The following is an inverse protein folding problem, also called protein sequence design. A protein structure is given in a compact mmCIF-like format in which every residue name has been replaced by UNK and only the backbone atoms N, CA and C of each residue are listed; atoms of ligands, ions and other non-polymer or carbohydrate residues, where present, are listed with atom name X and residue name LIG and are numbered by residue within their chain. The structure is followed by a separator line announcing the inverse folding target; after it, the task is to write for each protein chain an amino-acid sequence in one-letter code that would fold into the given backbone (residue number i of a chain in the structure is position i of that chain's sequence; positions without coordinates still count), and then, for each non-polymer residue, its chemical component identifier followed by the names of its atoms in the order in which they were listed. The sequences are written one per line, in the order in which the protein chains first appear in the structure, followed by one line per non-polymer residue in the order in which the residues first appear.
data_IF_324321389692
#
_entry.id   IF_324321389692
#
_cell.length_a   1.000
_cell.length_b   1.000
_cell.length_c   1.000
_cell.angle_alpha   90.00
_cell.angle_beta   90.00
_cell.angle_gamma   90.00
#
_symmetry.space_group_name_H-M   'P 1'
#
loop_
_entity.id
_entity.type
_entity.pdbx_description
1 polymer ?
#
# COMPACT_ATOMS: atom_id res chain seq x y z
N UNK A 1 32.21 -41.43 -48.09
CA UNK A 1 32.15 -41.27 -46.41
C UNK A 1 32.78 -39.65 -45.54
N UNK A 2 33.72 -38.88 -46.28
CA UNK A 2 34.07 -37.98 -46.28
C UNK A 2 33.00 -36.72 -46.46
N UNK A 3 32.10 -36.65 -46.95
CA UNK A 3 30.80 -35.64 -47.02
C UNK A 3 29.99 -35.42 -46.10
N UNK A 4 29.79 -36.69 -45.28
CA UNK A 4 28.72 -37.24 -44.21
C UNK A 4 29.34 -36.70 -43.10
N UNK A 5 30.69 -37.18 -42.71
CA UNK A 5 31.77 -36.55 -41.46
C UNK A 5 31.89 -34.94 -41.80
N UNK A 6 31.54 -34.06 -42.77
CA UNK A 6 31.83 -33.20 -42.63
C UNK A 6 30.62 -32.30 -42.17
N UNK A 7 29.35 -33.08 -42.62
CA UNK A 7 28.07 -32.35 -42.62
C UNK A 7 27.94 -32.42 -41.12
N UNK A 8 28.12 -33.77 -40.42
CA UNK A 8 27.88 -34.40 -39.26
C UNK A 8 28.39 -32.87 -37.94
N UNK A 9 29.77 -32.70 -38.16
CA UNK A 9 30.73 -32.20 -37.75
C UNK A 9 30.01 -30.60 -37.36
N UNK A 10 29.88 -29.90 -38.48
CA UNK A 10 29.25 -28.75 -39.34
C UNK A 10 27.76 -28.42 -38.11
N UNK A 11 26.91 -29.91 -38.46
CA UNK A 11 25.43 -29.58 -37.15
C UNK A 11 25.82 -29.58 -35.84
N UNK A 12 26.81 -30.59 -35.46
CA UNK A 12 27.50 -30.60 -34.25
C UNK A 12 27.84 -29.43 -33.55
N UNK A 13 29.12 -28.72 -34.65
CA UNK A 13 29.65 -27.39 -33.90
C UNK A 13 28.02 -25.97 -34.00
N UNK A 14 27.09 -26.45 -34.93
CA UNK A 14 26.19 -25.28 -35.07
C UNK A 14 25.30 -25.67 -33.56
N UNK A 15 25.27 -26.82 -32.99
CA UNK A 15 24.55 -27.21 -32.04
C UNK A 15 24.97 -26.73 -30.60
N UNK A 16 26.29 -26.76 -30.67
CA UNK A 16 27.56 -25.97 -29.89
C UNK A 16 27.45 -24.50 -29.18
N UNK A 17 27.59 -24.01 -30.84
CA UNK A 17 27.28 -22.28 -30.88
C UNK A 17 25.81 -22.23 -30.15
N UNK A 18 24.66 -22.98 -30.23
CA UNK A 18 23.44 -22.35 -29.87
C UNK A 18 23.47 -22.31 -28.64
N UNK A 19 23.84 -23.57 -27.64
CA UNK A 19 24.21 -23.99 -26.55
C UNK A 19 24.76 -22.29 -25.68
N UNK A 20 25.81 -21.81 -25.95
CA UNK A 20 26.44 -21.07 -25.75
C UNK A 20 25.69 -19.83 -25.96
N UNK A 21 24.65 -19.43 -27.02
CA UNK A 21 23.80 -18.69 -26.60
C UNK A 21 22.78 -18.60 -25.90
N UNK A 22 22.64 -19.31 -24.84
CA UNK A 22 21.48 -19.23 -24.10
C UNK A 22 22.00 -18.65 -22.59
N UNK A 23 22.58 -17.55 -22.42
CA UNK A 23 22.17 -16.60 -21.73
C UNK A 23 20.81 -16.43 -21.33
N UNK A 24 19.90 -17.30 -20.00
CA UNK A 24 18.89 -17.46 -19.26
C UNK A 24 19.23 -16.27 -18.78
N UNK A 25 18.53 -15.00 -18.98
CA UNK A 25 18.13 -13.85 -18.27
C UNK A 25 17.43 -14.29 -16.86
N UNK A 26 18.27 -14.21 -15.51
CA UNK A 26 17.08 -14.09 -14.79
C UNK A 26 16.59 -13.04 -14.61
N UNK A 27 15.52 -12.79 -14.87
CA UNK A 27 14.23 -11.96 -15.40
C UNK A 27 13.99 -12.06 -13.60
N UNK A 28 13.91 -11.00 -12.69
CA UNK A 28 13.44 -10.64 -11.05
C UNK A 28 12.08 -10.32 -11.42
N UNK A 29 11.60 -10.17 -10.27
CA UNK A 29 10.27 -9.29 -10.01
C UNK A 29 10.89 -8.88 -8.80
N UNK A 30 10.05 -7.65 -8.60
CA UNK A 30 9.80 -6.85 -7.34
C UNK A 30 8.47 -7.09 -7.23
N UNK A 31 8.04 -7.46 -5.88
CA UNK A 31 6.51 -7.09 -5.39
C UNK A 31 6.43 -5.86 -4.00
N UNK A 32 5.63 -4.60 -4.49
CA UNK A 32 5.38 -3.58 -3.16
C UNK A 32 4.24 -3.86 -2.51
N UNK A 33 3.56 -4.13 -1.94
CA UNK A 33 2.66 -3.84 -1.13
C UNK A 33 2.68 -2.91 0.18
N UNK A 34 1.47 -1.91 -0.37
CA UNK A 34 1.22 -0.92 0.57
C UNK A 34 1.09 -1.05 2.17
N UNK A 35 1.84 -0.91 3.45
CA UNK A 35 1.23 -0.85 4.52
C UNK A 35 -0.28 -1.25 4.89
N UNK A 36 -1.14 0.01 4.47
CA UNK A 36 -2.56 0.55 4.35
C UNK A 36 -3.64 -0.06 3.70
N UNK A 37 -3.15 -0.71 2.60
CA UNK A 37 -3.63 -1.35 1.34
C UNK A 37 -3.98 -0.19 0.14
N UNK A 38 -3.31 0.87 0.85
CA UNK A 38 -3.81 2.34 -0.28
C UNK A 38 -3.69 2.13 -1.80
N UNK A 39 -4.35 2.37 -2.61
CA UNK A 39 -4.00 1.91 -4.04
C UNK A 39 -2.86 3.33 -4.82
N UNK A 40 -1.56 3.07 -5.21
CA UNK A 40 -0.46 3.57 -5.52
C UNK A 40 -0.18 3.21 -6.89
N UNK A 41 0.63 4.39 -7.57
CA UNK A 41 1.37 3.70 -9.04
C UNK A 41 3.08 3.52 -8.63
N UNK A 42 3.76 3.06 -9.33
CA UNK A 42 5.30 2.76 -9.44
C UNK A 42 5.13 3.12 -10.88
N UNK A 43 6.10 4.58 -11.43
CA UNK A 43 6.49 4.80 -12.40
C UNK A 43 8.54 4.49 -12.41
N UNK A 44 8.23 3.51 -13.00
CA UNK A 44 9.55 2.93 -13.55
C UNK A 44 10.66 3.64 -14.98
N UNK A 45 11.23 4.96 -15.02
CA UNK A 45 11.57 5.30 -16.26
C UNK A 45 10.33 5.67 -16.86
N UNK A 46 10.20 4.63 -18.28
CA UNK A 46 8.54 5.22 -19.19
C UNK A 46 7.43 4.54 -18.70
N UNK A 47 7.68 3.46 -17.53
CA UNK A 47 6.68 2.60 -17.24
C UNK A 47 6.37 2.94 -16.32
N UNK A 48 4.76 2.99 -16.16
CA UNK A 48 3.97 2.55 -15.08
C UNK A 48 3.43 1.55 -14.65
N UNK A 49 3.28 1.38 -13.50
CA UNK A 49 2.70 0.03 -12.62
C UNK A 49 2.02 0.45 -11.76
N UNK A 50 0.57 0.26 -11.39
CA UNK A 50 -0.77 0.55 -10.79
C UNK A 50 -0.70 -0.77 -10.11
N UNK A 51 -1.00 -0.55 -8.87
CA UNK A 51 -1.12 -1.59 -7.81
C UNK A 51 -2.63 -1.63 -8.02
N UNK A 52 -3.45 -3.11 -7.76
CA UNK A 52 -4.30 -3.26 -7.42
C UNK A 52 -5.22 -2.93 -6.66
N UNK A 53 -6.33 -2.98 -6.84
CA UNK A 53 -7.51 -2.55 -5.43
C UNK A 53 -6.86 -3.04 -4.02
N UNK A 54 -6.19 -3.65 -3.73
CA UNK A 54 -5.77 -4.12 -2.32
C UNK A 54 -4.43 -3.82 -2.31
N UNK A 55 -4.01 -2.88 -3.21
CA UNK A 55 -2.92 -2.03 -2.46
C UNK A 55 -0.93 -2.73 -2.87
N UNK A 56 -1.51 -3.52 -3.92
CA UNK A 56 0.28 -4.38 -4.32
C UNK A 56 0.36 -3.99 -5.60
N UNK A 57 1.83 -3.86 -6.30
CA UNK A 57 1.82 -4.49 -7.57
C UNK A 57 3.11 -5.36 -7.88
N UNK A 58 2.93 -5.76 -8.79
CA UNK A 58 4.31 -6.78 -9.25
C UNK A 58 4.86 -6.17 -10.37
N UNK A 59 5.92 -5.73 -10.27
CA UNK A 59 6.94 -5.15 -11.33
C UNK A 59 8.09 -6.40 -11.94
N UNK A 60 8.07 -6.68 -12.78
CA UNK A 60 8.36 -8.06 -13.42
C UNK A 60 9.89 -7.51 -14.37
N UNK A 61 10.79 -8.77 -14.72
CA UNK A 61 11.83 -8.36 -15.81
C UNK A 61 12.68 -7.44 -15.34
N UNK A 62 12.92 -7.74 -14.05
CA UNK A 62 14.19 -6.66 -13.91
C UNK A 62 15.47 -7.54 -13.68
N UNK A 63 16.38 -6.73 -14.49
CA UNK A 63 17.82 -7.51 -14.51
C UNK A 63 18.77 -6.98 -12.85
N UNK A 64 19.84 -7.43 -12.57
CA UNK A 64 20.77 -6.84 -11.70
C UNK A 64 20.88 -5.63 -11.69
N UNK A 65 20.71 -4.46 -10.71
CA UNK A 65 20.87 -3.07 -10.91
C UNK A 65 20.33 -2.11 -10.17
N UNK A 66 20.73 -0.51 -10.26
CA UNK A 66 19.45 0.34 -9.58
C UNK A 66 19.13 0.63 -10.45
N UNK A 67 17.56 0.66 -9.91
CA UNK A 67 16.18 1.03 -10.57
C UNK A 67 16.02 2.36 -9.95
N UNK A 68 15.64 3.98 -10.26
CA UNK A 68 14.82 5.18 -9.73
C UNK A 68 13.84 5.01 -10.06
N UNK A 69 12.75 4.75 -9.27
CA UNK A 69 11.33 4.86 -9.28
C UNK A 69 10.88 5.71 -8.49
N UNK A 70 9.27 6.24 -9.29
CA UNK A 70 9.13 7.55 -8.51
C UNK A 70 7.20 6.72 -7.76
N UNK A 71 6.52 6.84 -6.69
CA UNK A 71 5.64 6.04 -6.32
C UNK A 71 4.75 7.40 -5.97
N UNK A 72 3.58 7.12 -6.76
CA UNK A 72 2.70 7.99 -6.40
C UNK A 72 1.48 7.68 -5.70
N UNK A 73 0.14 8.40 -5.03
CA UNK A 73 -0.98 8.17 -4.85
C UNK A 73 -2.19 8.55 -6.14
N UNK A 74 -2.74 8.09 -6.23
CA UNK A 74 -3.87 8.37 -6.83
C UNK A 74 -5.04 8.94 -6.12
N UNK A 75 -5.12 9.40 -5.18
CA UNK A 75 -5.75 10.84 -4.18
C UNK A 75 -4.48 12.29 -4.33
N UNK A 76 -3.34 12.13 -4.22
CA UNK A 76 -2.50 12.91 -4.32
C UNK A 76 -1.49 13.06 -5.47
N UNK A 77 -2.00 13.25 -6.55
CA UNK A 77 -0.76 13.03 -7.70
C UNK A 77 0.22 13.50 -7.56
N UNK A 78 0.06 14.63 -6.83
CA UNK A 78 1.65 16.20 -6.68
C UNK A 78 2.65 15.57 -5.32
N UNK A 79 2.23 14.41 -4.94
CA UNK A 79 2.90 14.46 -4.14
C UNK A 79 3.78 12.59 -4.04
N UNK A 80 4.33 12.81 -5.27
CA UNK A 80 4.82 11.69 -5.87
C UNK A 80 6.53 11.40 -4.60
N UNK A 81 6.83 10.26 -4.41
CA UNK A 81 7.98 9.53 -3.97
C UNK A 81 9.17 9.19 -4.79
N UNK A 82 10.24 9.90 -4.73
CA UNK A 82 11.33 8.92 -5.57
C UNK A 82 12.00 7.94 -4.35
N UNK A 83 12.47 6.70 -4.91
CA UNK A 83 13.02 6.05 -4.27
C UNK A 83 14.10 4.86 -5.16
N UNK A 84 14.91 4.31 -4.80
CA UNK A 84 15.66 3.29 -5.36
C UNK A 84 15.39 2.00 -5.26
N UNK A 85 14.75 1.14 -6.08
CA UNK A 85 15.13 -0.02 -5.99
C UNK A 85 16.26 -0.84 -5.85
N UNK A 86 16.79 -2.00 -5.22
CA UNK A 86 18.33 -2.52 -5.45
C UNK A 86 18.10 -4.03 -5.93
N UNK A 87 17.97 -4.45 -7.10
CA UNK A 87 17.84 -5.82 -7.46
C UNK A 87 19.49 -6.26 -7.58
N UNK A 88 19.36 -7.77 -6.46
CA UNK A 88 20.58 -8.24 -6.57
C UNK A 88 20.92 -9.57 -7.38
N UNK A 89 20.53 -10.78 -6.52
CA UNK A 89 20.48 -11.97 -7.11
C UNK A 89 18.85 -13.27 -6.89
N UNK A 90 18.43 -11.89 -6.27
CA UNK A 90 16.31 -13.23 -6.14
C UNK A 90 15.86 -11.57 -6.15
N UNK A 91 14.83 -12.35 -6.18
CA UNK A 91 12.97 -11.67 -6.21
C UNK A 91 13.07 -10.77 -4.73
N UNK A 92 12.40 -9.59 -5.22
CA UNK A 92 12.71 -8.89 -3.82
C UNK A 92 10.77 -8.17 -3.44
N UNK A 93 11.03 -8.52 -2.12
CA UNK A 93 8.95 -7.87 -1.58
C UNK A 93 9.50 -6.61 -0.66
N UNK A 94 9.24 -5.66 -0.95
CA UNK A 94 8.83 -4.63 -0.02
C UNK A 94 7.52 -4.42 0.25
N UNK A 95 7.51 -3.42 1.50
CA UNK A 95 6.17 -2.68 2.04
C UNK A 95 6.51 -1.30 1.94
N UNK A 96 5.68 -1.16 1.06
CA UNK A 96 6.20 0.81 1.32
C UNK A 96 4.95 1.16 2.43
N UNK A 97 5.77 1.44 3.50
CA UNK A 97 5.32 2.35 4.30
C UNK A 97 5.52 3.76 5.10
N UNK A 98 4.53 4.62 5.35
CA UNK A 98 4.61 5.70 5.88
C UNK A 98 5.51 5.97 7.53
N UNK A 99 6.28 6.35 7.37
CA UNK A 99 6.67 6.93 8.76
C UNK A 99 6.91 8.39 9.60
N UNK A 100 5.75 9.11 8.83
CA UNK A 100 4.99 10.16 9.52
C UNK A 100 5.98 11.08 9.07
N UNK A 101 6.29 11.78 10.09
CA UNK A 101 7.42 12.90 9.97
C UNK A 101 8.51 12.99 8.89
N UNK A 102 8.93 11.55 9.02
CA UNK A 102 10.26 10.63 7.76
C UNK A 102 9.90 10.48 6.63
N UNK A 103 8.82 10.47 6.05
CA UNK A 103 7.86 10.46 5.28
C UNK A 103 7.89 9.21 4.55
N UNK A 104 7.55 8.38 3.26
CA UNK A 104 7.61 7.59 2.49
C UNK A 104 8.86 6.81 2.77
N UNK A 105 9.04 4.95 2.72
CA UNK A 105 9.95 3.99 2.50
C UNK A 105 9.22 3.02 2.43
N UNK A 106 10.55 2.03 1.74
CA UNK A 106 10.35 0.78 1.32
C UNK A 106 11.17 0.20 2.14
N UNK A 107 10.30 -0.63 2.81
CA UNK A 107 10.77 -1.92 3.68
C UNK A 107 10.83 -3.45 3.13
N UNK A 108 12.18 -3.49 3.06
CA UNK A 108 12.35 -5.19 2.12
C UNK A 108 11.59 -6.34 2.95
N UNK A 109 11.01 -7.46 2.92
CA UNK A 109 10.13 -7.82 3.71
C UNK A 109 10.92 -9.16 4.06
N UNK A 110 12.33 -9.68 3.57
CA UNK A 110 12.84 -10.47 3.79
C UNK A 110 14.43 -10.06 4.43
N UNK A 111 15.26 -8.70 4.79
CA UNK A 111 16.12 -8.49 5.20
C UNK A 111 15.38 -7.12 6.46
N UNK A 112 14.22 -6.52 6.10
CA UNK A 112 13.70 -5.64 6.98
C UNK A 112 14.74 -4.02 7.14
N UNK A 113 15.63 -4.34 5.96
CA UNK A 113 16.18 -3.02 5.44
C UNK A 113 15.38 -1.64 4.88
N UNK A 114 15.45 -0.56 5.17
CA UNK A 114 14.59 0.41 4.92
C UNK A 114 15.01 1.47 4.05
N UNK A 115 14.77 1.75 2.85
CA UNK A 115 15.13 2.49 2.26
C UNK A 115 14.17 4.03 1.57
N UNK A 116 14.62 5.05 2.60
CA UNK A 116 13.55 6.19 2.71
C UNK A 116 12.94 6.89 1.27
N UNK A 117 11.99 7.13 1.33
CA UNK A 117 11.74 7.92 -0.33
C UNK A 117 12.11 9.22 0.06
N UNK A 118 12.50 10.22 -1.13
CA UNK A 118 12.30 11.52 -0.91
C UNK A 118 10.97 11.93 -1.71
N UNK A 119 10.87 12.60 -1.15
CA UNK A 119 9.83 13.92 -2.14
C UNK A 119 9.96 14.04 -3.48
N UNK A 120 9.12 13.42 -4.55
CA UNK A 120 10.02 14.19 -6.26
C UNK A 120 9.22 15.60 -6.42
N UNK A 121 9.78 16.86 -5.36
CA UNK A 121 9.73 18.08 -5.85
C UNK A 121 10.43 18.23 -7.29
N UNK A 122 9.36 18.32 -8.24
CA UNK A 122 9.37 17.64 -9.06
C UNK A 122 10.31 19.47 -9.82
N UNK A 123 11.19 19.13 -10.44
CA UNK A 123 12.53 19.64 -10.57
C UNK A 123 12.44 20.82 -10.09
N UNK A 124 12.97 20.90 -8.42
CA UNK A 124 13.99 21.81 -7.74
C UNK A 124 15.05 22.25 -9.70
N UNK A 125 14.57 23.43 -9.79
CA UNK A 125 15.70 23.95 -10.50
C UNK A 125 16.82 24.10 -9.27
N UNK A 126 17.62 23.93 -9.70
CA UNK A 126 18.96 24.04 -8.40
C UNK A 126 18.56 25.30 -8.04
N UNK A 127 18.31 25.07 -6.73
CA UNK A 127 17.96 26.38 -5.56
C UNK A 127 19.51 27.25 -5.76
N UNK A 128 18.74 28.63 -6.58
CA UNK A 128 18.97 29.74 -6.91
C UNK A 128 19.09 30.40 -6.08
N UNK A 129 20.40 30.10 -5.19
CA UNK A 129 20.34 31.77 -4.30
C UNK A 129 21.01 32.69 -5.05
N UNK A 130 20.31 34.21 -5.04
CA UNK A 130 20.25 35.17 -5.88
C UNK A 130 21.32 35.78 -5.38
N UNK A 131 22.33 36.00 -6.08
CA UNK A 131 23.82 36.77 -5.64
C UNK A 131 23.51 38.29 -5.21
N UNK A 132 23.22 38.68 -3.75
CA UNK A 132 22.84 39.72 -3.12
C UNK A 132 24.15 40.98 -2.97
N UNK A 133 25.41 40.10 -3.81
CA UNK A 133 26.49 41.58 -3.90
C UNK A 133 26.37 42.13 -4.78
N UNK A 134 26.64 44.02 -4.25
CA UNK A 134 26.21 44.86 -5.12
C UNK A 134 26.92 45.21 -6.51
N UNK A 135 27.74 44.31 -6.48
CA UNK A 135 28.58 44.11 -8.02
C UNK A 135 27.62 43.02 -8.78
N UNK A 136 27.12 42.15 -8.64
CA UNK A 136 26.41 41.38 -9.25
C UNK A 136 24.66 42.35 -9.76
N UNK A 137 24.54 43.07 -8.68
CA UNK A 137 22.80 43.73 -9.02
C UNK A 137 23.51 44.30 -9.98
N UNK A 138 24.23 45.39 -9.84
CA UNK A 138 24.72 46.41 -10.69
C UNK A 138 25.13 45.74 -12.48
N UNK A 139 25.50 44.56 -12.06
CA UNK A 139 26.12 44.08 -13.49
C UNK A 139 24.58 43.77 -13.98
N UNK A 140 23.96 43.40 -13.71
CA UNK A 140 22.27 42.53 -14.13
C UNK A 140 21.48 44.05 -14.32
N UNK A 141 21.62 45.07 -13.62
CA UNK A 141 20.81 46.21 -14.04
C UNK A 141 21.77 47.16 -15.55
N UNK A 142 22.94 46.93 -15.70
CA UNK A 142 23.22 47.47 -16.79
C UNK A 142 23.26 46.99 -17.71
N UNK A 143 23.13 45.65 -18.48
CA UNK A 143 22.89 44.11 -19.37
C UNK A 143 21.44 43.93 -19.03
N UNK A 144 20.82 44.29 -18.60
CA UNK A 144 19.35 43.89 -18.41
C UNK A 144 18.97 43.08 -18.28
N UNK A 145 19.97 41.47 -17.95
CA UNK A 145 19.72 39.99 -17.65
C UNK A 145 19.46 39.92 -16.22
N UNK A 146 18.21 39.86 -15.38
CA UNK A 146 18.12 39.19 -14.07
C UNK A 146 18.60 37.85 -13.96
N UNK A 147 19.05 37.10 -15.27
CA UNK A 147 19.22 35.73 -14.72
C UNK A 147 21.20 35.77 -14.43
N UNK A 148 22.20 37.06 -14.45
CA UNK A 148 23.25 36.83 -13.70
C UNK A 148 23.55 36.79 -12.80
N UNK A 149 22.13 37.01 -12.03
CA UNK A 149 22.09 37.04 -9.99
C UNK A 149 21.66 35.23 -9.65
N UNK A 150 22.00 34.44 -10.75
CA UNK A 150 21.40 33.13 -10.30
C UNK A 150 22.63 31.96 -10.30
N UNK A 151 23.02 31.52 -9.24
CA UNK A 151 23.73 30.52 -9.17
C UNK A 151 23.39 29.05 -9.04
N UNK A 152 23.93 28.23 -9.07
CA UNK A 152 23.67 26.11 -8.98
C UNK A 152 24.54 25.79 -7.78
N UNK A 153 23.60 25.69 -6.84
CA UNK A 153 24.38 24.86 -5.27
C UNK A 153 24.41 23.02 -5.69
N UNK A 154 25.76 23.22 -5.34
CA UNK A 154 26.13 22.03 -4.85
C UNK A 154 26.05 21.19 -4.06
N UNK A 155 25.12 19.89 -3.62
CA UNK A 155 24.88 19.63 -1.53
C UNK A 155 26.49 18.93 -1.86
N UNK A 156 26.84 19.90 -0.87
CA UNK A 156 28.32 18.86 0.35
C UNK A 156 27.13 18.35 1.78
N UNK A 157 27.29 17.05 1.88
CA UNK A 157 27.37 16.77 2.99
C UNK A 157 27.16 14.76 3.12
N UNK A 158 27.74 14.30 2.94
CA UNK A 158 28.08 13.01 3.82
C UNK A 158 29.20 13.78 4.62
N UNK A 159 28.44 13.20 6.00
CA UNK A 159 29.49 13.13 7.31
C UNK A 159 28.86 12.12 8.61
N UNK A 160 29.11 11.32 8.84
CA UNK A 160 29.17 10.59 9.93
C UNK A 160 29.80 10.86 11.04
N UNK A 161 28.94 11.03 12.27
CA UNK A 161 29.61 11.49 13.66
C UNK A 161 30.29 10.30 13.83
N UNK A 162 31.44 10.97 14.18
CA UNK A 162 32.32 10.14 15.04
C UNK A 162 32.94 10.90 16.01
N UNK A 163 33.62 10.58 17.34
CA UNK A 163 34.17 11.31 18.61
C UNK A 163 35.44 12.06 18.52
N UNK A 164 35.60 13.23 18.74
CA UNK A 164 36.43 14.14 19.69
C UNK A 164 38.05 13.50 19.50
N UNK A 165 38.74 14.11 19.22
CA UNK A 165 40.26 15.11 20.11
C UNK A 165 41.18 15.73 19.46
N UNK A 166 41.52 16.90 19.73
CA UNK A 166 42.67 17.29 19.86
C UNK A 166 43.20 18.24 18.34
N UNK A 167 43.42 19.72 18.40
CA UNK A 167 44.41 20.42 18.97
C UNK A 167 45.59 20.51 17.27
N UNK A 168 45.42 22.06 17.06
CA UNK A 168 46.47 23.32 16.81
C UNK A 168 46.97 22.91 14.86
N UNK A 169 46.75 24.02 14.56
CA UNK A 169 47.11 25.42 13.48
C UNK A 169 48.55 24.87 12.97
N UNK A 170 48.69 24.95 11.88
CA UNK A 170 50.11 26.20 11.58
C UNK A 170 50.17 26.39 10.34
N UNK A 171 49.66 27.49 9.33
CA UNK A 171 50.51 28.13 7.89
C UNK A 171 51.07 27.21 7.36
N UNK A 172 51.24 28.26 6.19
CA UNK A 172 51.41 28.54 5.03
C UNK A 172 51.80 28.08 4.04
N UNK A 173 51.51 28.87 2.88
CA UNK A 173 52.08 29.36 1.53
C UNK A 173 52.69 28.46 0.34
N UNK A 174 52.39 28.43 -0.90
CA UNK A 174 52.62 29.39 -1.59
C UNK A 174 52.53 28.84 -3.24
N UNK A 175 52.06 29.31 -4.06
CA UNK A 175 52.42 29.32 -5.58
C UNK A 175 51.66 28.43 -6.76
N UNK A 176 51.56 29.10 -8.16
CA UNK A 176 50.67 29.10 -9.15
C UNK A 176 51.84 28.35 -10.13
N UNK A 177 51.35 27.73 -11.15
CA UNK A 177 50.82 28.00 -12.30
C UNK A 177 50.14 27.32 -13.13
N UNK A 178 49.31 27.55 -14.41
CA UNK A 178 48.18 26.96 -15.14
C UNK A 178 49.15 26.53 -16.23
N UNK A 179 48.49 25.64 -17.58
CA UNK A 179 47.48 26.07 -18.26
C UNK A 179 46.93 24.63 -18.57
N UNK A 180 45.46 24.47 -19.41
CA UNK A 180 45.12 24.09 -20.82
C UNK A 180 44.48 22.71 -20.57
N UNK A 181 43.28 21.76 -21.18
CA UNK A 181 43.10 22.30 -22.03
C UNK A 181 41.04 20.91 -22.30
N UNK A 182 40.11 21.82 -22.89
CA UNK A 182 39.41 21.39 -23.36
C UNK A 182 38.52 19.54 -23.09
N UNK A 183 37.23 19.59 -23.37
CA UNK A 183 36.24 19.77 -24.40
C UNK A 183 34.84 19.81 -23.73
N UNK A 184 33.78 20.44 -24.89
CA UNK A 184 32.79 20.14 -24.57
C UNK A 184 31.65 19.11 -25.22
N UNK A 185 30.77 18.69 -24.85
CA UNK A 185 30.09 17.98 -25.39
C UNK A 185 28.34 18.36 -25.07
N UNK A 186 27.36 18.41 -25.95
CA UNK A 186 26.12 19.17 -25.62
C UNK A 186 24.94 17.70 -26.21
N UNK A 187 23.87 17.56 -25.25
CA UNK A 187 23.30 16.61 -25.03
C UNK A 187 21.71 17.49 -25.80
N UNK A 188 21.59 17.27 -26.88
CA UNK A 188 20.14 17.88 -27.01
C UNK A 188 18.97 16.69 -26.56
N UNK A 189 18.33 17.13 -25.47
CA UNK A 189 17.30 16.14 -25.28
C UNK A 189 15.80 16.63 -26.32
N UNK A 190 15.52 14.92 -26.80
CA UNK A 190 14.19 15.12 -27.86
C UNK A 190 12.82 15.18 -27.13
N UNK A 191 12.27 16.53 -28.20
CA UNK A 191 10.76 16.73 -27.46
C UNK A 191 9.84 15.92 -28.51
N UNK A 192 9.17 15.42 -27.67
CA UNK A 192 7.88 14.08 -28.11
C UNK A 192 6.48 14.91 -28.29
N UNK A 193 5.72 14.50 -29.52
CA UNK A 193 4.76 15.69 -30.10
C UNK A 193 3.36 14.67 -30.07
N UNK A 194 2.56 14.45 -29.23
CA UNK A 194 1.44 14.18 -29.16
C UNK A 194 0.35 14.31 -29.27
N UNK A 195 -0.50 14.04 -30.68
CA UNK A 195 -1.78 14.46 -31.56
C UNK A 195 -3.16 13.77 -30.87
N UNK A 196 -3.88 14.43 -30.77
CA UNK A 196 -5.59 13.45 -30.98
C UNK A 196 -5.79 13.45 -31.67
N UNK A 197 -6.33 12.22 -32.49
CA UNK A 197 -6.84 11.82 -33.70
C UNK A 197 -8.12 10.75 -33.42
N UNK A 198 -8.88 10.79 -32.76
CA UNK A 198 -10.47 10.77 -32.51
C UNK A 198 -10.79 10.72 -31.19
N UNK A 199 -12.30 11.14 -31.30
CA UNK A 199 -13.12 11.47 -29.71
C UNK A 199 -14.56 10.63 -30.64
N UNK A 200 -15.42 9.66 -29.86
CA UNK A 200 -16.22 8.86 -29.94
C UNK A 200 -17.49 9.82 -28.37
N UNK A 201 -18.10 10.27 -28.83
CA UNK A 201 -19.47 9.92 -27.08
C UNK A 201 -20.05 9.38 -27.47
N UNK A 202 -20.56 8.50 -26.39
CA UNK A 202 -21.54 7.52 -26.21
C UNK A 202 -22.71 8.12 -24.77
N UNK A 203 -23.37 7.39 -25.37
CA UNK A 203 -24.48 8.22 -23.67
C UNK A 203 -23.77 8.00 -22.57
N UNK A 204 -23.29 7.17 -22.33
CA UNK A 204 -22.44 6.79 -21.06
C UNK A 204 -20.75 7.06 -20.55
N UNK A 205 -20.20 6.75 -22.07
CA UNK A 205 -19.19 6.51 -22.49
C UNK A 205 -18.10 7.67 -23.58
N UNK A 206 -16.64 8.57 -23.27
CA UNK A 206 -16.54 9.08 -23.68
C UNK A 206 -14.74 8.68 -24.31
N UNK A 207 -14.77 8.28 -25.82
CA UNK A 207 -13.94 7.59 -25.59
C UNK A 207 -12.52 8.35 -26.68
N UNK A 208 -11.28 8.59 -26.30
CA UNK A 208 -10.61 9.46 -27.13
C UNK A 208 -8.86 8.88 -27.58
N UNK A 209 -8.81 8.87 -28.63
CA UNK A 209 -7.57 8.09 -29.25
C UNK A 209 -6.82 9.50 -29.54
N UNK A 210 -5.36 8.83 -29.02
CA UNK A 210 -4.23 10.21 -29.33
C UNK A 210 -3.10 9.07 -30.00
N UNK A 211 -2.42 9.71 -30.93
CA UNK A 211 -1.32 8.88 -31.54
C UNK A 211 -0.12 9.78 -30.96
N UNK A 212 0.73 9.38 -30.48
CA UNK A 212 2.10 9.37 -30.02
C UNK A 212 3.17 9.20 -30.77
N UNK A 213 3.81 10.05 -31.19
CA UNK A 213 5.36 10.03 -32.50
C UNK A 213 6.38 10.65 -31.94
N UNK A 214 7.18 9.64 -31.57
CA UNK A 214 8.74 9.42 -30.92
C UNK A 214 9.51 8.64 -31.81
N UNK A 215 10.70 9.51 -32.22
CA UNK A 215 11.33 8.95 -33.09
C UNK A 215 11.14 7.81 -33.91
N UNK A 216 10.22 8.05 -34.90
CA UNK A 216 9.71 7.58 -35.85
C UNK A 216 9.13 6.34 -35.63
N UNK A 217 8.47 6.42 -34.37
CA UNK A 217 7.52 5.09 -34.66
C UNK A 217 6.08 5.90 -33.69
N UNK A 218 5.10 5.49 -34.53
CA UNK A 218 3.75 5.94 -33.44
C UNK A 218 3.04 5.02 -32.90
N UNK A 219 2.39 5.32 -31.85
CA UNK A 219 1.45 4.33 -31.20
C UNK A 219 0.25 5.61 -31.20
N UNK A 220 -0.98 4.42 -30.64
CA UNK A 220 -2.10 5.42 -30.25
C UNK A 220 -2.73 4.96 -28.89
N UNK A 221 -2.55 5.78 -28.65
CA UNK A 221 -3.23 5.48 -27.27
C UNK A 221 -5.14 5.87 -26.84
N UNK A 222 -5.55 4.92 -26.80
CA UNK A 222 -7.19 4.76 -25.94
C UNK A 222 -7.19 5.63 -24.66
N UNK A 223 -7.71 6.81 -24.58
CA UNK A 223 -8.66 7.55 -23.01
C UNK A 223 -10.56 7.14 -23.17
N UNK A 224 -10.22 6.87 -21.68
CA UNK A 224 -11.85 6.52 -21.81
C UNK A 224 -12.18 7.16 -20.48
N UNK A 225 -13.25 8.03 -20.75
CA UNK A 225 -13.64 8.93 -19.55
C UNK A 225 -15.31 8.60 -19.25
N UNK A 226 -15.77 7.98 -18.19
CA UNK A 226 -16.85 7.68 -17.91
C UNK A 226 -17.82 8.85 -17.72
N UNK A 227 -19.11 9.41 -18.02
CA UNK A 227 -19.80 10.78 -18.33
C UNK A 227 -20.86 9.75 -17.05
N UNK A 228 -20.93 10.37 -15.74
CA UNK A 228 -21.34 10.51 -15.07
C UNK A 228 -23.00 11.13 -14.93
N UNK A 229 -23.70 10.55 -15.11
CA UNK A 229 -25.45 11.03 -15.31
C UNK A 229 -26.04 11.27 -13.89
N UNK A 230 -26.68 12.90 -14.05
CA UNK A 230 -26.62 13.33 -12.66
C UNK A 230 -28.59 13.09 -12.51
N UNK A 231 -28.72 13.02 -11.76
CA UNK A 231 -30.63 13.94 -11.53
C UNK A 231 -31.21 12.35 -11.13
N UNK A 232 -31.90 11.98 -9.64
CA UNK A 232 -33.30 11.92 -9.71
C UNK A 232 -34.03 10.88 -10.32
N UNK A 233 -34.55 10.18 -10.31
CA UNK A 233 -36.59 9.74 -9.94
C UNK A 233 -36.77 8.08 -10.13
N UNK A 234 -37.20 7.78 -8.80
CA UNK A 234 -37.87 6.62 -8.51
C UNK A 234 -39.34 6.52 -9.51
N UNK A 235 -39.35 5.58 -10.39
CA UNK A 235 -40.65 4.96 -9.43
C UNK A 235 -40.64 3.18 -9.61
N UNK A 236 -41.40 2.52 -8.46
CA UNK A 236 -42.07 1.74 -8.10
C UNK A 236 -42.40 0.49 -9.47
N UNK A 237 -42.15 -0.90 -8.70
CA UNK A 237 -42.90 -1.64 -8.66
C UNK A 237 -43.24 -2.99 -10.52
N UNK A 238 -43.59 -4.27 -10.17
CA UNK A 238 -43.65 -5.40 -9.79
C UNK A 238 -42.92 -6.46 -9.29
N UNK A 239 -43.60 -7.57 -8.45
CA UNK A 239 -43.40 -8.69 -8.54
C UNK A 239 -43.74 -9.53 -9.00
N UNK A 240 -42.74 -10.53 -9.69
CA UNK A 240 -43.61 -11.91 -10.12
C UNK A 240 -42.68 -12.92 -9.67
N UNK A 241 -43.55 -14.52 -9.07
CA UNK A 241 -42.59 -15.19 -8.63
C UNK A 241 -42.57 -16.03 -9.69
N UNK A 242 -41.56 -17.15 -10.06
CA UNK A 242 -41.38 -17.94 -10.43
C UNK A 242 -40.64 -18.76 -9.95
N UNK A 243 -40.86 -20.38 -9.15
CA UNK A 243 -41.03 -21.87 -8.46
C UNK A 243 -40.07 -22.28 -9.45
N UNK A 244 -38.97 -22.88 -8.20
CA UNK A 244 -37.90 -24.17 -7.90
C UNK A 244 -37.97 -24.68 -9.67
N UNK A 245 -36.49 -25.24 -9.97
CA UNK A 245 -36.43 -26.84 -10.18
C UNK A 245 -34.79 -26.90 -9.83
N UNK A 246 -34.54 -27.87 -9.23
CA UNK A 246 -32.94 -28.58 -8.64
C UNK A 246 -32.66 -29.43 -9.32
N UNK A 247 -31.47 -29.56 -9.59
CA UNK A 247 -30.65 -30.99 -10.29
C UNK A 247 -29.22 -30.96 -9.54
N UNK A 248 -29.18 -31.77 -8.77
CA UNK A 248 -27.55 -31.91 -8.46
C UNK A 248 -27.29 -32.74 -9.46
N UNK A 249 -25.44 -32.50 -9.16
CA UNK A 249 -24.58 -33.87 -9.71
C UNK A 249 -23.12 -33.50 -9.26
N UNK A 250 -22.89 -34.34 -8.78
CA UNK A 250 -21.58 -34.26 -8.34
C UNK A 250 -20.51 -34.91 -8.58
N UNK A 251 -19.24 -34.36 -8.72
CA UNK A 251 -18.11 -34.83 -8.26
C UNK A 251 -16.71 -33.88 -8.24
N UNK A 252 -15.55 -34.34 -7.80
CA UNK A 252 -15.44 -34.26 -6.08
C UNK A 252 -14.10 -33.04 -6.38
N UNK A 253 -13.89 -32.70 -5.59
CA UNK A 253 -12.89 -31.70 -4.65
C UNK A 253 -12.32 -31.92 -3.80
N UNK A 254 -10.84 -32.10 -3.84
CA UNK A 254 -9.93 -32.43 -2.57
C UNK A 254 -9.03 -31.17 -1.67
N UNK A 255 -9.43 -31.09 -0.51
CA UNK A 255 -8.67 -30.56 0.85
C UNK A 255 -9.21 -29.82 1.56
N UNK A 256 -8.80 -30.46 2.81
CA UNK A 256 -8.86 -30.17 4.13
C UNK A 256 -10.01 -28.70 4.51
N UNK A 257 -10.87 -28.90 4.81
CA UNK A 257 -11.90 -27.75 5.85
C UNK A 257 -11.34 -28.43 7.61
N UNK A 258 -11.42 -27.29 8.20
CA UNK A 258 -11.38 -27.60 9.72
C UNK A 258 -12.83 -27.38 10.42
N UNK A 259 -13.39 -28.56 10.67
CA UNK A 259 -14.44 -28.30 11.93
C UNK A 259 -15.74 -27.92 11.41
N UNK A 260 -16.86 -28.38 10.97
CA UNK A 260 -18.41 -27.96 11.33
C UNK A 260 -18.71 -28.33 12.43
N UNK A 261 -19.74 -27.53 12.72
CA UNK A 261 -20.51 -27.83 13.87
C UNK A 261 -22.09 -27.58 13.45
N UNK A 262 -22.66 -27.90 13.07
CA UNK A 262 -24.30 -28.00 12.70
C UNK A 262 -25.14 -27.71 14.28
N UNK A 263 -25.67 -26.67 13.51
CA UNK A 263 -26.96 -26.58 14.74
C UNK A 263 -28.30 -27.16 14.51
N UNK A 264 -29.63 -27.59 15.13
CA UNK A 264 -30.72 -27.85 14.91
C UNK A 264 -31.57 -27.16 15.04
N UNK A 265 -32.74 -26.93 14.00
CA UNK A 265 -33.18 -25.94 13.89
C UNK A 265 -34.79 -26.15 14.76
N UNK A 266 -34.84 -25.10 15.28
CA UNK A 266 -36.25 -25.48 16.62
C UNK A 266 -37.24 -23.80 15.89
N UNK A 267 -37.95 -24.25 14.95
CA UNK A 267 -39.01 -23.97 14.99
C UNK A 267 -40.22 -24.40 15.73
N UNK A 268 -40.41 -24.06 17.09
CA UNK A 268 -41.46 -24.57 17.79
C UNK A 268 -41.78 -23.62 18.96
N UNK A 269 -42.96 -23.05 19.06
CA UNK A 269 -43.62 -21.98 20.04
C UNK A 269 -44.35 -23.16 20.80
N UNK A 270 -43.76 -22.27 22.41
CA UNK A 270 -44.93 -22.65 23.27
C UNK A 270 -44.76 -21.29 24.53
N UNK A 271 -45.81 -20.50 24.80
CA UNK A 271 -45.87 -19.74 25.74
C UNK A 271 -46.33 -20.63 26.70
N UNK A 272 -46.38 -19.74 27.93
CA UNK A 272 -46.73 -19.59 29.47
C UNK A 272 -45.73 -19.74 30.78
N UNK A 273 -45.98 -19.23 31.65
CA UNK A 273 -46.62 -18.13 31.94
C UNK A 273 -47.01 -18.04 33.66
N UNK A 274 -46.83 -17.26 34.51
CA UNK A 274 -46.90 -17.17 35.99
C UNK A 274 -45.36 -17.34 36.78
N UNK A 275 -44.69 -16.06 37.06
CA UNK A 275 -45.22 -14.83 38.43
C UNK A 275 -45.71 -15.75 39.88
N UNK A 276 -44.67 -15.53 41.34
CA UNK A 276 -44.75 -14.41 41.90
C UNK A 276 -43.20 -14.31 42.70
N UNK A 277 -43.16 -12.97 42.24
CA UNK A 277 -43.06 -11.70 43.88
C UNK A 277 -42.39 -12.76 45.44
N UNK A 278 -41.38 -11.94 46.12
CA UNK A 278 -41.26 -10.18 46.17
C UNK A 278 -40.05 -10.39 47.05
N UNK A 279 -39.36 -8.63 46.92
CA UNK A 279 -38.31 -8.32 47.90
C UNK A 279 -37.18 -7.71 47.54
N UNK A 280 -37.33 -6.62 47.29
CA UNK A 280 -36.47 -5.15 47.73
C UNK A 280 -35.02 -5.25 47.82
N UNK A 281 -34.26 -4.39 47.02
CA UNK A 281 -33.40 -3.76 47.07
C UNK A 281 -32.84 -3.02 45.93
N UNK A 282 -33.30 -1.20 45.64
CA UNK A 282 -33.21 -0.57 44.57
C UNK A 282 -31.71 -0.51 44.19
N UNK A 283 -31.86 0.05 42.97
CA UNK A 283 -31.14 0.77 41.41
C UNK A 283 -29.98 0.26 41.08
N UNK A 284 -30.35 -0.80 39.95
CA UNK A 284 -29.67 -0.21 38.90
C UNK A 284 -30.29 -1.51 37.82
N UNK A 285 -30.95 -1.00 36.39
CA UNK A 285 -30.99 -2.31 35.40
C UNK A 285 -30.42 -2.74 35.09
N UNK A 286 -30.43 -4.30 35.77
CA UNK A 286 -29.19 -5.35 35.22
C UNK A 286 -30.16 -5.91 33.67
N UNK A 287 -29.06 -4.76 32.95
CA UNK A 287 -29.02 -5.68 31.56
C UNK A 287 -28.27 -7.07 31.51
N UNK A 288 -28.77 -7.92 30.60
CA UNK A 288 -28.53 -9.37 30.68
C UNK A 288 -27.07 -9.61 30.61
N UNK A 289 -26.61 -9.80 31.70
CA UNK A 289 -25.23 -9.89 31.79
C UNK A 289 -25.38 -11.70 31.01
N UNK A 290 -23.85 -12.03 30.15
CA UNK A 290 -23.59 -13.20 29.38
C UNK A 290 -23.77 -14.26 30.23
N UNK A 291 -24.33 -15.18 30.78
CA UNK A 291 -23.93 -16.05 32.23
C UNK A 291 -22.99 -17.30 31.27
N UNK A 292 -22.13 -16.59 30.65
CA UNK A 292 -20.50 -17.68 30.17
C UNK A 292 -19.67 -17.12 30.80
N UNK A 293 -20.11 -15.89 31.26
CA UNK A 293 -18.81 -15.16 32.01
C UNK A 293 -18.02 -15.52 33.50
N UNK A 294 -17.35 -16.44 33.72
CA UNK A 294 -16.87 -16.86 35.05
C UNK A 294 -16.44 -15.76 36.02
N UNK A 295 -15.59 -14.64 35.14
CA UNK A 295 -14.87 -13.74 35.61
C UNK A 295 -14.62 -12.57 35.22
N UNK A 296 -14.69 -11.15 35.08
CA UNK A 296 -14.60 -10.45 34.53
C UNK A 296 -13.51 -9.65 34.58
N UNK A 297 -13.27 -8.68 33.77
CA UNK A 297 -11.66 -8.07 34.10
C UNK A 297 -11.42 -6.56 34.44
N UNK A 298 -11.09 -7.22 35.28
CA UNK A 298 -10.12 -5.19 35.56
C UNK A 298 -9.92 -4.83 35.20
N UNK A 299 -9.79 -3.66 35.83
CA UNK A 299 -8.87 -2.65 34.99
C UNK A 299 -7.30 -2.87 34.76
N UNK A 300 -6.91 -3.36 35.72
CA UNK A 300 -5.65 -4.07 35.69
C UNK A 300 -5.66 -5.17 34.41
N UNK A 301 -6.32 -5.82 34.40
CA UNK A 301 -6.68 -6.72 33.44
C UNK A 301 -6.42 -6.38 31.69
N UNK A 302 -7.18 -5.07 31.85
CA UNK A 302 -7.27 -4.40 30.94
C UNK A 302 -6.21 -3.80 30.13
N UNK A 303 -5.52 -3.14 31.36
CA UNK A 303 -4.23 -2.33 30.56
C UNK A 303 -3.26 -3.30 30.59
N UNK A 304 -3.06 -4.39 31.19
CA UNK A 304 -2.44 -5.24 30.77
C UNK A 304 -2.30 -6.18 29.78
N UNK A 305 -3.23 -6.68 29.24
CA UNK A 305 -3.64 -6.88 27.69
C UNK A 305 -3.90 -5.67 27.15
N UNK A 306 -4.00 -4.25 26.87
CA UNK A 306 -3.53 -3.31 26.18
C UNK A 306 -2.25 -2.85 25.83
N UNK A 307 -1.30 -3.55 26.86
CA UNK A 307 -0.16 -3.73 26.46
C UNK A 307 0.51 -4.39 26.15
N UNK A 308 0.14 -5.91 25.59
CA UNK A 308 0.48 -7.31 25.30
C UNK A 308 -0.32 -6.65 23.76
N UNK A 309 -1.27 -6.57 23.76
CA UNK A 309 -2.16 -6.21 22.06
C UNK A 309 -0.69 -5.04 21.32
N UNK A 310 -0.70 -3.93 22.16
CA UNK A 310 0.46 -3.11 21.79
C UNK A 310 1.95 -3.43 21.63
N UNK A 311 2.31 -4.28 21.94
CA UNK A 311 3.65 -5.29 21.57
C UNK A 311 3.43 -5.70 20.43
N UNK A 312 2.10 -5.97 19.84
CA UNK A 312 2.56 -7.30 18.47
C UNK A 312 2.54 -5.76 17.30
N UNK A 313 3.58 -6.34 16.31
CA UNK A 313 4.07 -5.55 15.33
C UNK A 313 2.21 -5.40 14.25
N UNK A 314 1.67 -6.85 14.18
CA UNK A 314 0.80 -6.51 13.57
C UNK A 314 -0.89 -7.27 14.19
N UNK A 315 -1.84 -7.15 13.08
CA UNK A 315 -3.31 -7.04 13.96
C UNK A 315 -3.33 -8.70 14.16
N UNK A 316 -2.82 -9.39 14.13
CA UNK A 316 -3.15 -11.13 13.75
C UNK A 316 -2.24 -11.36 15.29
N UNK A 317 -0.94 -10.56 15.64
CA UNK A 317 -0.42 -10.58 16.69
C UNK A 317 -1.49 -10.22 17.93
N UNK A 318 -1.85 -9.29 17.55
CA UNK A 318 -2.91 -8.00 18.86
C UNK A 318 -3.77 -8.90 19.01
N UNK A 319 -4.76 -9.70 17.84
CA UNK A 319 -5.87 -10.24 18.15
C UNK A 319 -5.16 -11.59 18.69
N UNK A 320 -4.41 -12.69 18.70
CA UNK A 320 -3.93 -13.68 19.29
C UNK A 320 -3.67 -13.67 20.42
N UNK A 321 -2.92 -11.99 21.03
CA UNK A 321 -2.91 -11.80 22.54
C UNK A 321 -4.35 -11.39 23.29
N UNK A 322 -5.04 -10.96 22.50
CA UNK A 322 -6.59 -10.88 22.94
C UNK A 322 -7.22 -12.22 23.33
N UNK A 323 -7.41 -13.04 22.17
CA UNK A 323 -7.95 -14.45 21.97
C UNK A 323 -7.76 -14.87 23.35
N UNK A 324 -5.94 -15.10 23.98
CA UNK A 324 -5.31 -15.55 24.68
C UNK A 324 -6.03 -15.56 26.20
N UNK A 325 -6.43 -13.98 26.13
CA UNK A 325 -7.14 -13.27 27.39
C UNK A 325 -8.64 -13.52 27.57
N UNK A 326 -9.27 -13.33 26.48
CA UNK A 326 -10.67 -13.84 26.47
C UNK A 326 -11.12 -15.18 26.90
N UNK A 327 -10.53 -15.87 26.41
CA UNK A 327 -10.68 -17.37 27.26
C UNK A 327 -10.92 -17.55 28.62
N UNK A 328 -10.02 -16.57 29.38
CA UNK A 328 -9.87 -16.91 30.57
C UNK A 328 -10.76 -15.59 31.44
N UNK A 329 -10.77 -14.09 30.65
CA UNK A 329 -11.60 -13.52 31.39
C UNK A 329 -12.44 -12.71 30.43
N UNK A 330 -13.40 -12.61 30.48
CA UNK A 330 -14.29 -11.80 29.78
C UNK A 330 -14.82 -10.43 30.33
N UNK A 331 -14.71 -9.74 29.15
CA UNK A 331 -14.33 -7.80 28.96
C UNK A 331 -15.54 -6.86 29.11
N UNK A 332 -15.83 -5.73 29.53
CA UNK A 332 -16.99 -5.27 29.04
C UNK A 332 -17.06 -4.59 27.79
N UNK A 333 -18.04 -4.18 27.21
CA UNK A 333 -18.00 -3.84 25.97
C UNK A 333 -17.16 -2.21 25.42
N UNK A 334 -16.89 -1.55 26.57
CA UNK A 334 -16.31 -0.54 26.53
C UNK A 334 -14.48 -0.81 26.42
N UNK A 335 -14.53 -1.74 27.54
CA UNK A 335 -13.06 -2.09 26.85
C UNK A 335 -12.76 -2.81 26.00
N UNK A 336 -13.73 -3.67 25.21
CA UNK A 336 -13.44 -3.64 23.90
C UNK A 336 -13.09 -2.63 22.23
N UNK A 337 -14.15 -1.89 23.19
CA UNK A 337 -13.91 -0.48 22.02
C UNK A 337 -12.49 -0.20 22.69
N UNK A 338 -12.38 0.27 23.63
CA UNK A 338 -11.03 0.79 23.52
C UNK A 338 -9.87 -0.15 23.54
N UNK A 339 -9.63 -1.29 23.45
CA UNK A 339 -8.94 -2.06 22.86
C UNK A 339 -8.76 -2.25 21.29
N UNK A 340 -10.43 -2.14 20.51
CA UNK A 340 -10.59 -1.90 19.37
C UNK A 340 -9.63 -0.74 18.77
N UNK A 341 -9.87 0.48 19.38
CA UNK A 341 -8.74 1.90 19.46
C UNK A 341 -7.44 1.17 18.89
N UNK A 342 -6.84 0.23 19.06
CA UNK A 342 -5.62 -0.04 18.99
C UNK A 342 -5.12 -0.44 17.10
N UNK A 343 -6.63 -0.53 16.71
CA UNK A 343 -6.70 -1.14 15.11
C UNK A 343 -6.59 -0.29 14.51
N UNK A 344 -5.46 0.27 13.33
CA UNK A 344 -5.66 1.49 12.35
C UNK A 344 -6.85 1.16 11.17
N UNK A 345 -7.49 0.17 10.75
CA UNK A 345 -8.01 -0.63 9.87
C UNK A 345 -9.15 -0.74 10.46
N UNK A 346 -11.03 -0.98 9.83
CA UNK A 346 -11.65 -1.21 10.47
C UNK A 346 -11.89 -2.67 10.00
N UNK A 347 -11.26 -3.71 9.55
CA UNK A 347 -11.20 -4.59 9.07
C UNK A 347 -9.99 -5.44 10.22
N UNK A 348 -9.06 -5.08 11.12
CA UNK A 348 -9.09 -5.15 11.97
C UNK A 348 -9.58 -5.04 13.83
N UNK A 349 -10.29 -3.71 13.46
CA UNK A 349 -11.33 -3.83 14.45
C UNK A 349 -12.74 -5.12 14.52
N UNK A 350 -13.03 -4.87 13.02
CA UNK A 350 -14.17 -6.40 13.11
C UNK A 350 -13.54 -7.28 13.64
N UNK A 351 -12.78 -7.54 13.13
CA UNK A 351 -11.95 -9.02 13.48
C UNK A 351 -11.70 -9.21 14.96
N UNK A 352 -11.51 -8.45 15.80
CA UNK A 352 -11.03 -8.26 17.02
C UNK A 352 -12.15 -8.35 18.16
N UNK A 353 -13.25 -7.77 17.26
CA UNK A 353 -14.96 -7.32 17.68
C UNK A 353 -15.56 -8.75 17.89
N UNK A 354 -15.39 -9.72 16.47
CA UNK A 354 -15.92 -10.99 16.34
C UNK A 354 -15.11 -12.12 16.97
N UNK A 355 -14.09 -11.56 17.62
CA UNK A 355 -13.06 -12.60 18.40
C UNK A 355 -13.45 -12.21 20.02
N UNK A 356 -13.97 -11.14 19.99
CA UNK A 356 -14.23 -10.79 21.73
C UNK A 356 -15.56 -10.79 22.14
N UNK A 357 -16.72 -10.97 20.93
CA UNK A 357 -18.44 -11.16 21.44
C UNK A 357 -18.52 -12.20 22.10
N UNK A 358 -17.87 -13.49 21.98
CA UNK A 358 -18.38 -14.60 23.15
C UNK A 358 -18.10 -14.49 24.42
N UNK A 359 -17.30 -13.38 24.52
CA UNK A 359 -16.32 -13.23 25.64
C UNK A 359 -16.50 -11.77 26.43
N UNK A 360 -17.66 -10.96 26.17
CA UNK A 360 -18.20 -9.86 26.39
C UNK A 360 -19.57 -10.37 27.47
N UNK A 361 -19.11 -9.48 28.52
CA UNK A 361 -19.88 -9.07 29.95
C UNK A 361 -21.26 -9.26 29.73
N UNK A 362 -21.35 -7.65 29.00
CA UNK A 362 -22.13 -6.99 28.86
C UNK A 362 -23.15 -6.82 27.32
N UNK A 363 -23.17 -7.88 26.81
CA UNK A 363 -23.65 -8.50 25.36
C UNK A 363 -24.63 -7.49 25.24
N UNK A 364 -25.81 -6.88 25.66
CA UNK A 364 -26.67 -6.14 25.38
C UNK A 364 -25.92 -4.60 24.80
N UNK A 365 -24.95 -4.43 25.13
CA UNK A 365 -24.74 -3.50 24.83
C UNK A 365 -23.36 -3.28 23.77
N UNK A 366 -22.96 -4.38 22.96
CA UNK A 366 -22.35 -4.81 22.08
C UNK A 366 -22.77 -4.03 20.87
N UNK A 367 -24.11 -3.56 20.24
CA UNK A 367 -24.17 -3.24 19.19
C UNK A 367 -24.01 -1.55 19.00
N UNK A 368 -23.54 -1.23 20.52
CA UNK A 368 -22.89 0.11 19.96
C UNK A 368 -21.56 0.34 19.72
N UNK A 369 -20.44 -0.82 19.31
CA UNK A 369 -19.40 -0.87 18.45
C UNK A 369 -19.81 -0.63 17.09
N UNK A 370 -20.65 -0.68 16.46
CA UNK A 370 -20.72 -0.58 15.27
C UNK A 370 -20.61 1.06 15.14
N UNK A 371 -20.68 1.68 15.49
CA UNK A 371 -20.24 3.05 15.49
C UNK A 371 -18.85 3.50 15.58
N UNK A 372 -18.01 2.40 15.49
CA UNK A 372 -16.44 2.57 15.83
C UNK A 372 -15.98 1.81 14.40
N UNK A 373 -16.91 1.19 13.61
CA UNK A 373 -16.96 1.03 11.91
C UNK A 373 -17.29 2.02 11.22
N UNK A 374 -16.88 2.72 9.77
CA UNK A 374 -16.59 3.84 9.44
C UNK A 374 -17.12 2.66 7.62
N UNK A 375 -16.22 1.73 7.26
CA UNK A 375 -16.76 0.55 6.17
C UNK A 375 -18.10 0.06 6.19
N UNK A 376 -18.63 0.28 5.12
CA UNK A 376 -20.28 -0.13 4.81
C UNK A 376 -20.24 -1.39 4.99
N UNK A 377 -19.50 -2.22 4.46
CA UNK A 377 -18.92 -3.50 4.56
C UNK A 377 -18.91 -4.35 5.95
N UNK A 378 -17.65 -3.79 6.52
CA UNK A 378 -17.64 -4.49 8.07
C UNK A 378 -18.96 -3.83 8.88
N UNK A 379 -19.45 -2.78 8.80
CA UNK A 379 -20.68 -2.48 9.41
C UNK A 379 -21.93 -3.40 8.97
N UNK A 380 -22.13 -3.86 7.78
CA UNK A 380 -23.31 -4.82 7.46
C UNK A 380 -22.83 -6.56 7.96
N UNK A 381 -21.79 -6.54 8.16
CA UNK A 381 -21.12 -7.83 8.59
C UNK A 381 -20.95 -7.79 10.26
N UNK A 382 -21.08 -6.85 11.18
CA UNK A 382 -20.89 -7.04 12.41
C UNK A 382 -22.59 -6.76 12.50
N UNK A 383 -23.44 -6.47 11.99
CA UNK A 383 -24.90 -6.50 12.19
C UNK A 383 -25.05 -8.02 12.17
N UNK A 384 -24.83 -8.31 11.12
CA UNK A 384 -25.53 -9.84 11.07
C UNK A 384 -25.00 -10.49 11.87
N UNK A 385 -23.60 -10.32 12.67
CA UNK A 385 -22.91 -11.12 13.38
C UNK A 385 -23.87 -11.03 14.95
N UNK A 386 -24.53 -9.88 15.06
CA UNK A 386 -25.58 -9.83 16.42
C UNK A 386 -26.51 -10.38 16.51
N UNK A 387 -26.80 -10.75 14.75
CA UNK A 387 -28.28 -11.58 14.95
C UNK A 387 -28.32 -13.23 15.14
N UNK A 388 -26.95 -13.52 15.09
CA UNK A 388 -26.63 -14.89 15.09
C UNK A 388 -26.50 -15.65 16.20
#
# INVERSE_FOLDING_TARGET
MTRIRQKIILTVCFLFFLALHSRAQKNRFVYIQSENRQMFYVKLADKLFNSSETGYVIIPALAEGTYPALIGFTKNETSQQRVSIVMKDADMGCLLKNFGDKGWGLVNLQTMQTVMARKDEGNQEPLIELATDSFSIILAAVVNDPGILKHPVVPKDSAILLTKEENKQVAGKEEKPAPEAQLKENVRVPVTQVKKISEENTADETRIIYLDVSDSKSDTIPVFIPVKATEDTLPKRKNEEVKAEVKNADMPVKDSRFLDMELPNPNLNKDTGAVISDTLVADKKADAANTRCKQTATEKDFLNLRKQMAAGVTDVNMINAALKKFRTTCFTTDQVKNLGALFLTDEGKYKLYVAAYPFVADLPQYGLLESQLKDEYYISRFRAMLHQ
#
